data_IF_067862500330
#
_entry.id   IF_067862500330
#
_cell.length_a   1.000
_cell.length_b   1.000
_cell.length_c   1.000
_cell.angle_alpha   90.00
_cell.angle_beta   90.00
_cell.angle_gamma   90.00
#
_symmetry.space_group_name_H-M   'P 1'
#
loop_
_entity.id
_entity.type
_entity.pdbx_description
1 polymer ?
#
# COMPACT_ATOMS: atom_id res chain seq x y z
N UNK A 1 -2.37 15.63 28.74
CA UNK A 1 -1.62 16.82 27.36
C UNK A 1 -1.74 16.35 25.74
N UNK A 2 -1.88 17.46 25.35
CA UNK A 2 -1.87 17.40 23.56
C UNK A 2 -0.92 16.28 22.97
N UNK A 3 0.46 16.08 23.31
CA UNK A 3 1.25 14.98 22.86
C UNK A 3 1.00 13.37 23.74
N UNK A 4 -0.09 13.58 24.49
CA UNK A 4 -0.26 11.81 24.66
C UNK A 4 -1.29 11.43 23.71
N UNK A 5 -1.32 12.36 22.52
CA UNK A 5 -2.65 11.92 21.46
C UNK A 5 -1.84 11.54 19.98
N UNK A 6 -0.88 11.49 20.65
CA UNK A 6 0.43 11.33 19.17
C UNK A 6 1.04 10.58 19.54
N UNK A 7 1.55 9.02 18.83
CA UNK A 7 2.98 8.15 19.26
C UNK A 7 3.44 8.46 17.46
N UNK A 8 5.03 7.83 17.90
CA UNK A 8 5.95 7.58 17.12
C UNK A 8 6.45 6.05 16.81
N UNK A 9 6.38 5.49 16.03
CA UNK A 9 6.89 3.89 15.83
C UNK A 9 7.97 4.13 14.56
N UNK A 10 8.52 3.19 14.01
CA UNK A 10 9.27 2.64 12.97
C UNK A 10 10.09 1.52 12.62
N UNK A 11 10.41 0.74 11.90
CA UNK A 11 10.90 -0.40 11.91
C UNK A 11 12.41 0.26 10.55
N UNK A 12 13.34 -0.73 10.24
CA UNK A 12 14.34 -0.37 9.41
C UNK A 12 14.38 -2.24 8.76
N UNK A 13 15.00 -2.29 7.74
CA UNK A 13 14.80 -3.69 6.90
C UNK A 13 16.01 -3.48 6.08
N UNK A 14 17.46 -4.32 6.86
CA UNK A 14 18.40 -4.54 6.16
C UNK A 14 18.66 -5.73 5.22
N UNK A 15 19.03 -5.95 4.27
CA UNK A 15 19.49 -6.82 3.45
C UNK A 15 20.67 -6.98 2.68
N UNK A 16 21.44 -8.16 2.63
CA UNK A 16 22.55 -8.52 1.64
C UNK A 16 21.95 -9.82 0.59
N UNK A 17 22.14 -8.99 -0.57
CA UNK A 17 21.82 -9.24 -1.68
C UNK A 17 23.25 -10.15 -2.53
N UNK A 18 23.35 -12.07 -2.65
CA UNK A 18 24.06 -12.00 -3.73
C UNK A 18 23.69 -13.07 -5.32
N UNK A 19 23.82 -12.00 -6.14
CA UNK A 19 23.14 -13.28 -7.04
C UNK A 19 24.21 -14.38 -7.36
N UNK A 20 23.45 -15.22 -7.55
CA UNK A 20 24.16 -16.79 -8.25
C UNK A 20 23.89 -16.69 -9.39
N UNK A 21 23.54 -16.23 -10.65
CA UNK A 21 22.85 -16.22 -11.67
C UNK A 21 23.36 -14.80 -12.18
N UNK A 22 24.22 -15.00 -13.24
CA UNK A 22 24.54 -13.80 -13.97
C UNK A 22 23.74 -13.39 -15.21
N UNK A 23 22.56 -14.17 -15.47
CA UNK A 23 21.88 -13.79 -16.63
C UNK A 23 21.38 -12.41 -16.97
N UNK A 24 22.22 -11.75 -17.40
CA UNK A 24 22.22 -10.58 -17.34
C UNK A 24 20.93 -10.16 -18.21
N UNK A 25 19.80 -10.95 -18.98
CA UNK A 25 18.41 -11.00 -19.13
C UNK A 25 17.18 -11.10 -18.75
N UNK A 26 17.44 -11.45 -17.18
CA UNK A 26 16.51 -11.97 -16.18
C UNK A 26 16.48 -10.41 -15.63
N UNK A 27 15.31 -9.55 -16.12
CA UNK A 27 15.00 -7.95 -15.28
C UNK A 27 13.89 -8.32 -14.58
N UNK A 28 13.56 -8.35 -13.59
CA UNK A 28 12.77 -8.35 -12.40
C UNK A 28 12.32 -7.16 -11.24
N UNK A 29 11.10 -6.61 -12.05
CA UNK A 29 11.07 -5.38 -11.99
C UNK A 29 11.13 -4.95 -10.49
N UNK A 30 10.49 -5.90 -9.65
CA UNK A 30 10.24 -5.84 -8.55
C UNK A 30 11.72 -6.78 -7.60
N UNK A 31 11.94 -7.57 -8.25
CA UNK A 31 13.36 -8.40 -7.74
C UNK A 31 14.56 -7.10 -7.63
N UNK A 32 14.73 -6.53 -8.71
CA UNK A 32 15.87 -5.70 -8.73
C UNK A 32 16.12 -4.10 -8.15
N UNK A 33 14.62 -3.94 -7.74
CA UNK A 33 14.47 -2.72 -6.86
C UNK A 33 15.56 -2.77 -5.42
N UNK A 34 15.75 -3.90 -5.27
CA UNK A 34 16.89 -4.28 -4.09
C UNK A 34 18.05 -4.82 -4.24
N UNK A 35 18.46 -5.08 -5.81
CA UNK A 35 19.61 -5.82 -5.81
C UNK A 35 20.29 -5.06 -7.03
N UNK A 36 21.89 -4.47 -7.01
CA UNK A 36 22.29 -4.15 -7.82
C UNK A 36 22.78 -5.30 -8.14
N UNK A 37 23.36 -4.97 -10.02
CA UNK A 37 23.96 -5.92 -11.12
C UNK A 37 24.78 -6.88 -10.11
N UNK A 38 25.42 -6.32 -8.87
CA UNK A 38 26.88 -6.77 -8.45
C UNK A 38 26.17 -7.63 -6.86
N UNK A 39 24.93 -7.37 -6.44
CA UNK A 39 24.79 -7.60 -5.21
C UNK A 39 25.28 -6.56 -4.45
N UNK A 40 25.11 -6.45 -3.09
CA UNK A 40 25.49 -6.36 -1.95
C UNK A 40 24.58 -5.85 -0.97
N UNK A 41 24.93 -4.84 -0.08
CA UNK A 41 24.41 -4.88 1.40
C UNK A 41 23.09 -3.10 0.75
N UNK A 42 21.90 -3.56 1.22
CA UNK A 42 20.91 -2.05 1.02
C UNK A 42 19.79 -2.12 2.10
N UNK A 43 19.79 -0.75 2.00
CA UNK A 43 18.12 -0.57 3.03
C UNK A 43 16.94 -1.14 2.25
N UNK A 44 16.51 -1.72 2.62
CA UNK A 44 15.31 -2.32 2.37
C UNK A 44 13.74 -1.08 2.07
N UNK A 45 13.80 -1.32 3.48
CA UNK A 45 13.22 -0.09 4.02
C UNK A 45 13.52 0.57 5.38
N UNK A 46 13.20 1.83 5.67
CA UNK A 46 13.56 2.76 6.62
C UNK A 46 11.98 3.59 7.37
N UNK A 47 11.58 3.40 7.87
CA UNK A 47 10.08 3.89 8.18
C UNK A 47 9.79 4.39 9.57
N UNK A 48 9.98 5.98 9.70
CA UNK A 48 9.15 6.45 10.76
C UNK A 48 7.77 6.96 9.99
N UNK A 49 7.00 6.63 11.08
CA UNK A 49 5.24 6.49 11.39
C UNK A 49 5.25 7.94 12.88
N UNK A 50 4.79 8.97 12.14
CA UNK A 50 3.98 9.78 13.18
C UNK A 50 2.09 9.46 12.95
N UNK A 51 1.48 9.12 13.98
CA UNK A 51 0.34 9.23 14.21
C UNK A 51 -0.83 9.62 15.54
N UNK A 52 -1.69 9.56 15.05
CA UNK A 52 -2.23 10.00 16.60
C UNK A 52 -3.53 10.92 16.12
N UNK A 53 -4.49 11.02 17.65
CA UNK A 53 -5.85 11.91 16.96
C UNK A 53 -6.09 12.98 17.31
N UNK A 54 -6.53 13.81 16.53
CA UNK A 54 -6.88 14.79 16.88
C UNK A 54 -8.25 15.33 17.33
N UNK A 55 -8.65 15.39 18.68
CA UNK A 55 -9.80 14.98 19.09
C UNK A 55 -10.75 13.69 19.30
N UNK A 56 -11.79 13.09 18.78
CA UNK A 56 -12.59 12.00 19.07
C UNK A 56 -12.90 11.68 17.70
N UNK A 57 -12.52 11.82 16.45
CA UNK A 57 -13.25 11.85 14.88
C UNK A 57 -12.36 11.78 14.17
N UNK A 58 -11.21 12.60 14.39
CA UNK A 58 -9.94 12.72 13.48
C UNK A 58 -8.97 12.22 13.98
N UNK A 59 -8.23 11.07 12.74
CA UNK A 59 -7.37 10.59 12.96
C UNK A 59 -6.25 10.88 11.85
N UNK A 60 -5.02 11.15 12.38
CA UNK A 60 -4.07 11.48 11.26
C UNK A 60 -2.81 10.65 11.17
N UNK A 61 -2.12 9.86 9.94
CA UNK A 61 -0.98 9.42 9.76
C UNK A 61 -0.23 9.47 8.87
N UNK A 62 1.07 9.60 9.09
CA UNK A 62 2.29 10.33 8.15
C UNK A 62 3.63 9.18 8.08
N UNK A 63 3.74 8.70 6.80
CA UNK A 63 5.01 7.55 6.88
C UNK A 63 5.67 8.09 6.18
N UNK A 64 6.97 8.74 5.89
CA UNK A 64 7.97 8.90 5.12
C UNK A 64 8.87 7.63 5.14
N UNK A 65 9.60 7.06 3.82
CA UNK A 65 10.08 5.61 3.92
C UNK A 65 12.07 6.55 3.59
N UNK A 66 13.01 5.83 3.94
CA UNK A 66 13.98 6.49 3.71
C UNK A 66 15.16 5.05 2.99
N UNK A 67 14.42 4.90 1.98
CA UNK A 67 15.03 3.80 1.71
C UNK A 67 16.74 3.29 0.47
N UNK A 68 17.30 2.54 0.05
CA UNK A 68 17.91 2.78 -0.80
C UNK A 68 17.27 2.25 -1.99
N UNK A 69 17.92 2.45 -3.46
CA UNK A 69 17.05 2.57 -4.81
C UNK A 69 18.42 1.63 -5.46
N UNK A 70 18.34 0.76 -6.03
CA UNK A 70 19.78 -0.25 -6.92
C UNK A 70 19.23 0.59 -8.07
N UNK A 71 18.35 1.13 -8.88
CA UNK A 71 18.13 1.80 -9.77
C UNK A 71 18.30 2.99 -10.31
N UNK A 72 18.63 3.58 -9.10
CA UNK A 72 19.05 5.30 -8.88
C UNK A 72 20.12 5.98 -9.05
N UNK A 73 20.49 6.96 -9.30
CA UNK A 73 22.41 7.47 -9.52
C UNK A 73 22.48 7.74 -8.16
N UNK A 74 21.30 7.72 -6.99
CA UNK A 74 21.31 8.61 -5.51
C UNK A 74 21.19 6.55 -4.61
N UNK A 75 22.08 6.45 -4.20
CA UNK A 75 21.85 5.13 -3.54
C UNK A 75 20.42 5.65 -2.55
N UNK A 76 20.63 6.29 -1.75
CA UNK A 76 19.17 6.33 -0.75
C UNK A 76 19.02 7.58 -1.29
N UNK A 77 17.20 7.27 -1.08
CA UNK A 77 16.22 8.47 -0.92
C UNK A 77 15.20 8.81 0.12
N UNK A 78 14.69 9.66 0.24
CA UNK A 78 13.32 9.86 0.71
C UNK A 78 12.04 10.29 -0.19
N UNK A 79 11.19 9.52 0.70
CA UNK A 79 9.76 9.37 -0.21
C UNK A 79 8.37 9.49 0.72
N UNK A 80 7.19 10.11 0.36
CA UNK A 80 6.01 10.12 1.11
C UNK A 80 5.37 8.84 1.11
N UNK A 81 5.28 7.91 1.93
CA UNK A 81 4.94 6.58 1.48
C UNK A 81 3.35 6.51 2.35
N UNK A 82 3.29 7.01 3.26
CA UNK A 82 1.69 7.24 3.50
C UNK A 82 1.24 8.68 4.43
N UNK A 83 0.16 9.64 4.04
CA UNK A 83 0.12 10.95 4.53
C UNK A 83 -1.66 10.94 4.32
N UNK A 84 -2.44 10.59 5.38
CA UNK A 84 -3.84 10.38 5.37
C UNK A 84 -4.68 11.29 6.43
N UNK A 85 -5.13 11.80 6.05
CA UNK A 85 -6.40 11.87 7.34
C UNK A 85 -7.55 11.36 7.30
N UNK A 86 -8.24 9.89 8.18
CA UNK A 86 -9.21 9.66 8.81
C UNK A 86 -10.38 10.29 9.41
N UNK A 87 -11.22 10.60 8.79
CA UNK A 87 -12.46 11.68 9.74
C UNK A 87 -13.37 10.57 10.17
N UNK A 88 -14.12 10.39 10.95
CA UNK A 88 -15.20 9.84 11.51
C UNK A 88 -16.61 11.06 11.55
N UNK A 89 -17.67 10.14 11.23
CA UNK A 89 -19.04 11.30 10.75
C UNK A 89 -19.84 10.55 11.80
N UNK A 90 -19.40 8.99 12.30
CA UNK A 90 -20.60 8.77 13.85
C UNK A 90 -19.11 8.83 15.07
N UNK A 91 -20.00 8.45 16.49
CA UNK A 91 -19.17 8.78 17.37
C UNK A 91 -18.50 7.47 17.72
N UNK A 92 -19.07 5.98 16.88
CA UNK A 92 -18.41 4.80 17.05
C UNK A 92 -17.09 4.75 16.42
N UNK A 93 -16.86 5.98 15.80
CA UNK A 93 -16.29 5.81 14.21
C UNK A 93 -15.92 4.58 13.53
N UNK A 94 -17.52 4.03 12.85
CA UNK A 94 -18.09 2.91 11.81
C UNK A 94 -17.95 3.00 10.79
N UNK A 95 -18.08 4.61 10.14
CA UNK A 95 -18.18 5.16 9.32
C UNK A 95 -16.84 6.35 8.81
N UNK A 96 -15.87 6.20 8.46
CA UNK A 96 -14.61 6.81 7.98
C UNK A 96 -14.26 7.06 6.66
N UNK A 97 -14.50 8.61 6.76
CA UNK A 97 -13.50 9.07 5.57
C UNK A 97 -12.01 9.33 5.33
N UNK A 98 -11.37 8.95 4.35
CA UNK A 98 -9.81 8.69 4.65
C UNK A 98 -9.23 9.46 3.13
N UNK A 99 -8.64 10.74 3.48
CA UNK A 99 -8.71 11.73 2.54
C UNK A 99 -6.74 11.67 2.90
N UNK A 100 -6.38 11.74 1.40
CA UNK A 100 -4.99 11.93 1.36
C UNK A 100 -4.05 10.27 0.48
N UNK A 101 -2.71 10.37 0.59
CA UNK A 101 -2.11 9.24 -0.14
C UNK A 101 -2.16 7.96 1.15
N UNK A 102 -2.65 6.95 0.75
CA UNK A 102 -2.61 6.10 1.66
C UNK A 102 -2.49 4.49 1.04
N UNK A 103 -2.50 3.54 0.94
CA UNK A 103 -3.04 2.27 0.49
C UNK A 103 -4.43 2.17 -0.62
N UNK A 104 -4.45 1.58 -1.55
CA UNK A 104 -5.90 1.55 -2.25
C UNK A 104 -6.26 -0.15 -1.72
N UNK A 105 -6.99 0.17 -1.35
CA UNK A 105 -7.50 -0.96 -0.46
C UNK A 105 -8.03 -2.47 -1.41
N UNK A 106 -7.33 -3.03 -1.95
CA UNK A 106 -6.69 -4.34 -3.19
C UNK A 106 -6.01 -4.54 -2.45
N UNK A 107 -6.11 -6.06 -2.96
CA UNK A 107 -4.73 -6.86 -2.64
C UNK A 107 -4.73 -7.41 -1.18
N UNK A 108 -4.70 -8.53 -0.69
CA UNK A 108 -4.75 -8.76 1.01
C UNK A 108 -3.21 -8.55 1.28
N UNK A 109 -2.43 -9.33 0.63
CA UNK A 109 -0.89 -8.84 0.61
C UNK A 109 -0.47 -6.94 0.70
N UNK A 110 -1.42 -6.35 -0.31
CA UNK A 110 -1.18 -4.84 -0.60
C UNK A 110 -1.55 -4.60 0.88
N UNK A 111 -2.34 -4.58 1.70
CA UNK A 111 -3.01 -4.22 3.27
C UNK A 111 -2.50 -4.07 3.93
N UNK A 112 -1.54 -5.63 3.89
CA UNK A 112 -1.19 -6.03 4.94
C UNK A 112 0.34 -5.16 5.49
N UNK A 113 0.81 -4.69 6.42
CA UNK A 113 1.91 -3.85 6.85
C UNK A 113 3.15 -4.98 6.57
N UNK A 114 4.26 -4.31 5.67
CA UNK A 114 5.27 -4.67 5.09
C UNK A 114 6.12 -5.69 6.36
N UNK A 115 5.98 -5.21 7.48
CA UNK A 115 6.44 -5.81 8.73
C UNK A 115 5.84 -7.31 9.06
N UNK A 116 4.83 -7.61 8.51
CA UNK A 116 3.95 -8.83 8.91
C UNK A 116 3.57 -9.74 7.77
N UNK A 117 4.05 -9.33 6.74
CA UNK A 117 4.27 -10.27 5.57
C UNK A 117 5.19 -11.69 5.61
N UNK A 118 4.78 -12.53 5.38
CA UNK A 118 5.07 -13.67 5.33
C UNK A 118 6.60 -13.77 3.97
N UNK A 119 6.24 -13.22 2.58
CA UNK A 119 7.24 -13.46 2.20
C UNK A 119 8.27 -11.80 2.33
N UNK A 120 9.41 -11.42 1.94
CA UNK A 120 10.43 -10.63 1.54
C UNK A 120 9.88 -9.27 1.10
N UNK A 121 9.22 -9.90 -0.05
CA UNK A 121 8.55 -8.71 -1.23
C UNK A 121 6.89 -9.21 -1.40
N UNK A 122 6.44 -8.77 -1.91
CA UNK A 122 4.81 -8.78 -2.55
C UNK A 122 5.04 -9.68 -4.20
N UNK A 123 3.86 -10.50 -4.17
CA UNK A 123 4.10 -10.85 -5.60
C UNK A 123 4.02 -9.79 -6.44
N UNK A 124 4.50 -10.28 -8.03
CA UNK A 124 4.48 -8.79 -9.06
C UNK A 124 3.10 -8.78 -9.23
N UNK A 125 1.85 -10.23 -9.20
CA UNK A 125 0.75 -9.93 -9.88
C UNK A 125 0.11 -8.93 -9.24
N UNK A 126 0.39 -8.60 -7.97
CA UNK A 126 -0.65 -7.63 -7.20
C UNK A 126 0.19 -6.34 -7.35
N UNK A 127 1.59 -6.55 -7.68
CA UNK A 127 2.17 -4.98 -7.53
C UNK A 127 2.17 -4.59 -9.05
N UNK A 128 2.23 -5.40 -10.31
CA UNK A 128 1.89 -4.71 -11.38
C UNK A 128 0.27 -3.94 -11.36
N UNK A 129 -0.47 -5.21 -10.87
CA UNK A 129 -1.89 -4.34 -10.64
C UNK A 129 -2.16 -3.07 -10.41
N UNK A 130 -1.11 -2.56 -8.80
CA UNK A 130 -1.61 -1.28 -8.32
C UNK A 130 0.15 -1.02 -8.06
N UNK A 131 0.69 -0.30 -8.68
CA UNK A 131 1.80 0.12 -8.81
C UNK A 131 2.20 0.62 -7.40
N UNK A 132 3.05 0.06 -6.51
CA UNK A 132 3.54 1.08 -5.42
C UNK A 132 2.25 1.12 -4.14
N UNK A 133 1.33 0.32 -4.49
CA UNK A 133 0.08 -0.22 -3.57
C UNK A 133 -0.53 1.12 -2.88
N UNK A 134 -0.07 2.12 -3.51
CA UNK A 134 -0.60 3.46 -2.50
C UNK A 134 -1.30 4.54 -3.76
N UNK A 135 -2.05 5.24 -3.73
CA UNK A 135 -1.79 6.34 -4.02
C UNK A 135 -3.04 7.72 -3.53
N UNK A 136 -3.10 8.88 -3.77
CA UNK A 136 -3.74 10.07 -3.63
C UNK A 136 -5.48 9.56 -3.68
N UNK A 137 -6.05 9.74 -2.49
CA UNK A 137 -7.76 9.71 -2.95
C UNK A 137 -8.28 10.32 -1.66
N UNK A 138 -9.70 9.72 -1.64
CA UNK A 138 -10.79 9.81 -1.02
C UNK A 138 -11.33 8.16 -0.60
N UNK A 139 -11.14 7.82 0.32
CA UNK A 139 -11.38 6.50 0.58
C UNK A 139 -12.83 6.46 1.43
N UNK A 140 -13.93 5.93 1.32
CA UNK A 140 -15.19 5.24 2.63
C UNK A 140 -14.97 4.29 2.96
N UNK A 141 -15.01 3.97 4.12
CA UNK A 141 -15.01 2.76 5.02
C UNK A 141 -15.99 2.55 6.24
N UNK A 142 -16.34 1.18 6.29
CA UNK A 142 -17.76 1.44 6.69
C UNK A 142 -17.42 -0.07 7.77
N UNK A 143 -17.36 -0.28 8.83
CA UNK A 143 -17.44 -1.44 9.87
C UNK A 143 -17.67 -1.18 11.30
N UNK A 144 -18.99 -2.05 11.91
CA UNK A 144 -19.19 -2.05 13.39
C UNK A 144 -18.27 -1.73 14.12
N UNK A 145 -18.14 -1.72 14.98
CA UNK A 145 -17.23 -1.35 16.19
C UNK A 145 -16.94 -2.69 16.78
N UNK A 146 -17.30 -3.93 16.69
CA UNK A 146 -16.83 -5.03 17.26
C UNK A 146 -15.94 -5.74 15.93
N UNK A 147 -16.63 -5.22 14.64
CA UNK A 147 -15.17 -5.70 13.68
C UNK A 147 -14.26 -4.91 13.60
N UNK A 148 -14.21 -3.56 13.70
CA UNK A 148 -12.68 -2.94 13.68
C UNK A 148 -12.23 -3.76 15.31
N UNK A 149 -12.49 -3.36 16.12
CA UNK A 149 -11.75 -4.23 17.61
C UNK A 149 -11.16 -5.50 16.97
N UNK A 150 -11.83 -6.28 16.08
CA UNK A 150 -11.36 -7.28 15.81
C UNK A 150 -10.38 -7.11 14.67
N UNK A 151 -10.47 -6.24 13.50
CA UNK A 151 -9.02 -6.21 13.02
C UNK A 151 -8.16 -5.18 13.55
N UNK A 152 -8.22 -4.79 14.71
CA UNK A 152 -7.37 -4.33 15.62
C UNK A 152 -6.51 -5.16 16.70
N UNK A 153 -7.09 -6.33 16.96
CA UNK A 153 -6.65 -7.37 17.45
C UNK A 153 -5.86 -7.88 16.79
N UNK A 154 -5.91 -8.49 15.51
CA UNK A 154 -5.14 -9.17 14.01
C UNK A 154 -4.30 -8.24 14.08
N UNK A 155 -4.11 -7.17 14.15
CA UNK A 155 -3.35 -5.96 13.83
C UNK A 155 -1.78 -6.00 15.19
N UNK A 156 -2.94 -6.27 15.88
CA UNK A 156 -1.54 -5.59 17.32
C UNK A 156 -1.22 -7.20 17.99
N UNK A 157 -1.21 -8.36 17.95
CA UNK A 157 -1.12 -9.65 18.04
C UNK A 157 -0.02 -9.96 17.32
N UNK A 158 -0.16 -9.00 15.49
CA UNK A 158 0.82 -9.79 14.79
C UNK A 158 0.35 -10.52 13.69
N UNK A 159 -0.73 -10.84 13.66
CA UNK A 159 -1.68 -11.87 12.61
C UNK A 159 -1.54 -11.09 11.91
N UNK A 160 -1.84 -11.99 10.44
CA UNK A 160 -1.86 -11.70 8.90
C UNK A 160 -3.33 -11.24 8.30
N UNK A 161 -4.13 -10.18 9.19
CA UNK A 161 -5.30 -9.78 8.87
C UNK A 161 -4.58 -8.43 7.71
N UNK A 162 -5.77 -8.47 7.04
CA UNK A 162 -5.53 -7.28 5.58
C UNK A 162 -6.02 -5.75 6.45
N UNK A 163 -6.02 -5.62 8.07
CA UNK A 163 -6.27 -4.44 8.60
C UNK A 163 -7.34 -3.77 8.33
N UNK A 164 -7.66 -2.82 9.29
CA UNK A 164 -8.96 -1.86 9.23
C UNK A 164 -9.02 -0.82 8.41
N UNK A 165 -9.70 -2.27 7.13
CA UNK A 165 -9.92 -1.02 5.42
C UNK A 165 -11.70 -1.36 5.39
N UNK A 166 -12.09 -1.06 6.37
CA UNK A 166 -13.84 -1.50 7.01
C UNK A 166 -14.33 -2.78 6.48
N UNK A 167 -15.64 -3.19 6.38
CA UNK A 167 -16.13 -4.60 6.40
C UNK A 167 -16.63 -4.14 4.60
N UNK A 168 -17.27 -2.97 4.43
CA UNK A 168 -17.43 -2.16 3.42
C UNK A 168 -16.04 -1.00 2.86
N UNK A 169 -15.35 -1.37 1.92
CA UNK A 169 -14.51 0.22 1.61
C UNK A 169 -15.23 0.33 0.22
N UNK A 170 -14.77 1.61 -0.20
CA UNK A 170 -14.90 2.49 -1.46
C UNK A 170 -14.17 3.62 -1.65
N UNK A 171 -13.74 3.40 -2.86
CA UNK A 171 -12.73 4.87 -3.21
C UNK A 171 -12.76 5.73 -4.65
N UNK A 172 -12.12 6.75 -4.26
CA UNK A 172 -11.24 7.44 -5.96
C UNK A 172 -10.23 7.89 -5.70
N UNK A 173 -9.35 7.16 -6.41
CA UNK A 173 -7.92 7.73 -6.48
C UNK A 173 -7.08 8.18 -8.06
N UNK A 174 -6.04 8.66 -7.92
CA UNK A 174 -5.59 9.20 -9.06
C UNK A 174 -5.45 8.22 -9.82
N UNK A 175 -4.88 7.15 -9.83
CA UNK A 175 -4.21 6.00 -10.09
C UNK A 175 -3.06 5.94 -11.18
N UNK A 176 -2.32 7.05 -11.05
CA UNK A 176 -0.85 7.23 -11.76
C UNK A 176 0.32 6.56 -10.81
N UNK A 177 -0.24 6.30 -9.05
CA UNK A 177 0.68 5.60 -8.26
C UNK A 177 1.23 6.50 -7.34
N UNK A 178 1.85 6.30 -6.21
CA UNK A 178 2.13 6.99 -5.48
C UNK A 178 2.85 7.88 -6.12
N UNK A 179 3.14 9.61 -5.52
CA UNK A 179 4.66 10.21 -6.05
C UNK A 179 4.91 10.38 -7.37
N UNK A 180 3.22 10.77 -8.25
CA UNK A 180 3.81 10.33 -9.50
C UNK A 180 2.66 11.35 -9.79
N UNK A 181 2.58 12.50 -10.75
CA UNK A 181 1.87 13.20 -11.15
C UNK A 181 0.54 12.37 -11.80
N UNK A 182 -0.53 12.59 -11.86
CA UNK A 182 -1.48 12.58 -12.26
C UNK A 182 -1.50 13.15 -14.55
N UNK A 183 -1.57 11.79 -15.27
CA UNK A 183 -1.34 12.08 -16.39
C UNK A 183 -2.67 11.92 -17.36
N UNK A 184 -3.64 11.59 -16.66
CA UNK A 184 -5.15 12.18 -17.27
C UNK A 184 -5.80 12.81 -16.34
N UNK A 185 -7.01 12.37 -17.03
CA UNK A 185 -8.45 13.06 -15.98
C UNK A 185 -9.83 12.41 -15.22
N UNK A 186 -8.96 11.36 -15.64
CA UNK A 186 -9.84 9.69 -15.79
C UNK A 186 -9.62 8.98 -13.86
N UNK A 187 -10.31 9.74 -12.99
CA UNK A 187 -9.89 8.93 -11.46
C UNK A 187 -10.24 7.34 -11.86
N UNK A 188 -9.32 6.46 -10.75
CA UNK A 188 -9.80 5.27 -10.59
C UNK A 188 -10.77 5.08 -9.50
N UNK A 189 -11.38 4.09 -9.40
CA UNK A 189 -12.94 4.03 -8.54
C UNK A 189 -12.01 2.24 -8.23
N UNK A 190 -12.47 1.95 -6.45
CA UNK A 190 -12.16 0.66 -5.92
C UNK A 190 -13.42 0.51 -5.67
N UNK A 191 -13.78 -0.59 -5.08
CA UNK A 191 -14.60 -1.26 -4.20
C UNK A 191 -14.22 -2.76 -3.53
N UNK A 192 -14.56 -2.54 -1.88
CA UNK A 192 -14.17 -3.77 -1.47
C UNK A 192 -14.85 -4.40 -0.58
N UNK A 193 -15.46 -5.95 -0.53
CA UNK A 193 -16.45 -5.95 1.22
C UNK A 193 -15.60 -7.26 1.35
N UNK A 194 -15.47 -7.20 2.91
CA UNK A 194 -14.63 -8.27 3.36
C UNK A 194 -15.41 -8.18 5.06
N UNK A 195 -15.27 -9.60 5.23
CA UNK A 195 -16.12 -10.45 6.43
C UNK A 195 -14.99 -11.37 7.22
N UNK A 196 -14.28 -10.61 8.52
CA UNK A 196 -13.87 -11.05 9.39
C UNK A 196 -14.74 -11.82 10.10
N UNK A 197 -14.79 -13.51 10.41
CA UNK A 197 -15.35 -13.91 11.37
C UNK A 197 -14.50 -15.41 12.25
N UNK A 198 -14.99 -15.55 13.36
CA UNK A 198 -14.30 -16.70 14.44
C UNK A 198 -14.70 -17.92 14.11
N UNK A 199 -14.20 -19.02 13.55
CA UNK A 199 -13.75 -20.33 13.24
C UNK A 199 -13.55 -20.93 14.81
N UNK A 200 -13.52 -21.67 15.63
CA UNK A 200 -13.55 -21.94 17.21
C UNK A 200 -11.96 -21.30 17.53
N UNK A 201 -10.96 -21.73 17.04
CA UNK A 201 -9.82 -21.06 17.13
C UNK A 201 -8.85 -20.29 16.03
N UNK A 202 -9.20 -20.04 15.26
CA UNK A 202 -9.09 -19.23 14.09
C UNK A 202 -9.69 -18.16 13.95
N UNK A 203 -9.36 -17.22 12.92
CA UNK A 203 -9.88 -16.46 12.51
C UNK A 203 -9.79 -16.40 10.67
N UNK A 204 -11.26 -16.68 10.48
CA UNK A 204 -11.19 -16.15 8.62
C UNK A 204 -11.63 -15.02 8.02
N UNK A 205 -11.32 -14.73 7.11
CA UNK A 205 -11.49 -13.03 6.40
C UNK A 205 -11.76 -13.63 4.64
N UNK A 206 -13.08 -13.45 4.66
CA UNK A 206 -13.19 -13.72 3.53
C UNK A 206 -13.59 -12.45 2.78
N UNK A 207 -13.19 -11.85 1.39
CA UNK A 207 -12.91 -10.47 0.59
C UNK A 207 -13.17 -10.79 -0.57
N UNK A 208 -14.50 -9.77 -1.26
CA UNK A 208 -14.60 -9.54 -2.37
C UNK A 208 -13.45 -8.00 -3.07
N UNK A 209 -13.14 -7.61 -3.91
CA UNK A 209 -12.86 -6.46 -3.99
C UNK A 209 -12.70 -6.17 -5.68
N UNK A 210 -12.58 -5.08 -6.01
CA UNK A 210 -12.33 -4.98 -7.39
C UNK A 210 -11.50 -2.89 -7.50
N UNK A 211 -11.14 -3.17 -8.68
CA UNK A 211 -10.87 -1.58 -8.95
C UNK A 211 -10.98 -1.66 -10.25
N UNK A 212 -11.49 -0.17 -11.46
CA UNK A 212 -11.23 0.22 -12.26
C UNK A 212 -10.44 1.55 -12.36
N UNK A 213 -9.99 2.13 -13.67
CA UNK A 213 -9.42 3.16 -14.20
C UNK A 213 -8.89 3.19 -15.58
N UNK A 214 -8.05 3.98 -15.89
CA UNK A 214 -7.72 4.63 -17.26
C UNK A 214 -5.80 4.58 -16.54
N UNK A 215 -5.08 4.00 -17.21
CA UNK A 215 -3.84 4.33 -16.30
C UNK A 215 -3.38 4.62 -17.80
N UNK A 216 -2.05 6.09 -17.71
CA UNK A 216 -0.58 5.96 -18.72
C UNK A 216 0.34 5.18 -18.64
N UNK A 217 1.11 5.07 -19.78
CA UNK A 217 2.53 4.33 -19.31
C UNK A 217 3.26 5.42 -20.39
N UNK A 218 3.97 5.67 -19.16
CA UNK A 218 4.94 6.87 -19.74
C UNK A 218 5.97 5.69 -20.24
N UNK A 219 7.25 6.69 -21.63
CA UNK A 219 8.20 5.65 -22.08
C UNK A 219 9.23 4.86 -21.25
N UNK A 220 8.99 5.03 -20.02
CA UNK A 220 10.50 4.76 -19.32
C UNK A 220 10.09 3.37 -18.69
N UNK A 221 8.18 2.96 -19.12
CA UNK A 221 8.05 1.97 -18.37
C UNK A 221 7.34 1.04 -19.46
N UNK A 222 7.87 1.34 -20.56
CA UNK A 222 7.65 0.41 -21.93
C UNK A 222 9.15 -0.06 -21.82
N UNK A 223 8.75 -1.32 -21.69
CA UNK A 223 10.11 -2.27 -21.53
C UNK A 223 10.93 -2.41 -23.08
N UNK A 224 11.74 -3.26 -23.72
CA UNK A 224 11.62 -3.58 -24.96
C UNK A 224 10.86 -4.68 -25.45
N UNK A 225 10.16 -4.72 -26.36
CA UNK A 225 9.38 -5.98 -26.20
C UNK A 225 7.94 -6.10 -26.41
N UNK A 226 7.73 -4.91 -25.74
CA UNK A 226 6.29 -4.36 -25.01
C UNK A 226 5.46 -3.46 -26.20
N UNK A 227 4.24 -4.69 -26.68
CA UNK A 227 3.35 -3.95 -27.36
C UNK A 227 2.73 -2.74 -27.40
N UNK A 228 3.25 -1.74 -26.28
CA UNK A 228 1.93 -0.81 -25.78
C UNK A 228 2.49 0.74 -26.75
N UNK A 229 1.48 1.47 -26.94
CA UNK A 229 2.06 2.83 -27.42
C UNK A 229 2.46 3.57 -26.00
N UNK A 230 3.20 4.75 -26.31
CA UNK A 230 3.55 5.39 -25.44
C UNK A 230 2.36 6.48 -25.15
N UNK A 231 2.27 7.34 -24.00
CA UNK A 231 1.08 8.02 -23.74
C UNK A 231 -0.41 7.82 -24.32
N UNK A 232 -0.36 7.22 -24.82
CA UNK A 232 -1.91 5.98 -24.36
C UNK A 232 -2.35 5.70 -23.32
N UNK A 233 -3.94 6.24 -23.29
CA UNK A 233 -4.49 5.52 -22.22
C UNK A 233 -4.86 4.36 -22.05
N UNK A 234 -4.46 3.65 -21.60
CA UNK A 234 -4.87 1.84 -20.89
C UNK A 234 -5.96 1.82 -20.06
N UNK A 235 -6.81 0.94 -20.26
CA UNK A 235 -7.84 0.34 -19.45
C UNK A 235 -7.37 -0.45 -18.22
N UNK A 236 -7.24 -0.14 -16.89
CA UNK A 236 -6.60 -0.76 -15.76
C UNK A 236 -8.16 -1.44 -14.87
N UNK A 237 -8.11 -2.67 -14.96
CA UNK A 237 -9.11 -3.29 -14.06
C UNK A 237 -8.89 -4.58 -13.39
N UNK A 238 -9.34 -4.63 -12.43
CA UNK A 238 -9.08 -6.46 -11.95
C UNK A 238 -10.18 -6.34 -10.71
N UNK A 239 -10.64 -7.78 -10.26
CA UNK A 239 -11.72 -8.67 -9.70
C UNK A 239 -10.69 -9.34 -8.93
N UNK A 240 -10.99 -9.23 -7.66
CA UNK A 240 -10.19 -10.42 -6.95
C UNK A 240 -10.91 -10.93 -5.86
#
# INVERSE_FOLDING_TARGET
KWYESFAIRGYAQFRYNAILDKDSKLKCEQCDKNWSETGGFSIRRMRIILYGHIGKRVYFYIQPDFASSSSSTALHFAQLRDAYVDVSVDKNNEFRFRVGQSKVPVGFENMQSSQNRLPFDRNDALNSAVSNERDLGVFFFWAPKAKRELFSILVKEGFKGSGDYGIVGAGIYNGQTANKPELNKAPHVVARVTYPFKAKKQILEMAFQGYSGKYIISKELISSGAKSVEDRSYHDQRIA
#
